data_IF_836845282721
#
_entry.id   IF_836845282721
#
_cell.length_a   1.000
_cell.length_b   1.000
_cell.length_c   1.000
_cell.angle_alpha   90.00
_cell.angle_beta   90.00
_cell.angle_gamma   90.00
#
_symmetry.space_group_name_H-M   'P 1'
#
loop_
_entity.id
_entity.type
_entity.pdbx_description
1 polymer ?
#
# COMPACT_ATOMS: atom_id res chain seq x y z
N UNK A 1 -48.44 67.99 9.62
CA UNK A 1 -47.39 66.61 9.92
C UNK A 1 -45.99 66.45 9.65
N UNK A 2 -45.13 66.32 10.32
CA UNK A 2 -43.76 66.46 10.08
C UNK A 2 -43.45 65.27 8.90
N UNK A 3 -42.43 65.24 7.59
CA UNK A 3 -41.17 65.38 7.84
C UNK A 3 -40.80 65.18 6.04
N UNK A 4 -39.66 66.52 5.81
CA UNK A 4 -38.76 66.66 5.49
C UNK A 4 -38.03 65.40 4.90
N UNK A 5 -37.18 66.26 3.42
CA UNK A 5 -35.72 65.57 3.21
C UNK A 5 -35.56 64.29 2.48
N UNK A 6 -34.94 64.17 1.03
CA UNK A 6 -33.61 64.38 0.92
C UNK A 6 -33.25 64.25 -0.35
N UNK A 7 -32.59 65.37 -1.39
CA UNK A 7 -32.03 65.02 -2.64
C UNK A 7 -30.42 64.69 -2.59
N UNK A 8 -30.18 63.29 -2.62
CA UNK A 8 -28.41 62.72 -2.13
C UNK A 8 -27.53 62.73 -3.91
N UNK A 9 -26.80 63.25 -3.97
CA UNK A 9 -26.05 62.88 -5.03
C UNK A 9 -25.58 61.61 -5.43
N UNK A 10 -25.14 61.37 -6.97
CA UNK A 10 -24.27 60.10 -7.30
C UNK A 10 -23.04 60.65 -7.40
N UNK A 11 -22.09 59.61 -6.53
CA UNK A 11 -20.78 59.80 -6.89
C UNK A 11 -20.21 58.63 -7.44
N UNK A 12 -19.85 59.12 -9.35
CA UNK A 12 -18.96 57.97 -9.65
C UNK A 12 -17.43 58.01 -9.07
N UNK A 13 -17.20 56.64 -8.30
CA UNK A 13 -16.03 56.80 -8.09
C UNK A 13 -15.43 55.73 -9.61
N UNK A 14 -14.64 56.16 -10.11
CA UNK A 14 -13.49 55.61 -11.19
C UNK A 14 -11.96 54.65 -10.19
N UNK A 15 -12.75 53.29 -10.71
CA UNK A 15 -11.64 52.21 -9.92
C UNK A 15 -10.73 52.16 -11.26
N UNK A 16 -9.48 52.56 -11.18
CA UNK A 16 -8.41 51.94 -11.17
C UNK A 16 -7.94 50.77 -11.43
N UNK A 17 -7.99 49.52 -12.50
CA UNK A 17 -7.68 48.24 -12.40
C UNK A 17 -5.87 48.45 -12.71
N UNK A 18 -5.60 48.41 -11.25
CA UNK A 18 -4.23 48.09 -11.45
C UNK A 18 -4.15 46.81 -11.20
N UNK A 19 -3.69 45.97 -12.70
CA UNK A 19 -3.61 44.44 -12.30
C UNK A 19 -1.58 44.27 -11.62
N UNK A 20 -2.11 43.54 -10.21
CA UNK A 20 -0.93 42.62 -9.73
C UNK A 20 -1.27 41.66 -10.00
N UNK A 21 0.06 41.23 -10.98
CA UNK A 21 0.25 39.61 -11.23
C UNK A 21 0.50 39.31 -10.23
N UNK A 22 -0.18 38.16 -9.32
CA UNK A 22 0.27 37.65 -8.56
C UNK A 22 0.78 36.10 -9.29
N UNK A 23 2.46 36.13 -8.99
CA UNK A 23 2.98 34.90 -8.78
C UNK A 23 2.06 33.78 -8.28
N UNK A 24 2.05 32.88 -8.95
CA UNK A 24 1.58 31.37 -8.47
C UNK A 24 2.45 30.76 -8.49
N UNK A 25 2.83 30.63 -6.45
CA UNK A 25 3.87 29.84 -6.14
C UNK A 25 3.25 28.56 -6.02
N UNK A 26 3.66 27.83 -7.57
CA UNK A 26 3.47 26.64 -7.42
C UNK A 26 3.06 25.29 -6.34
N UNK A 27 2.19 24.67 -6.79
CA UNK A 27 2.30 23.38 -6.19
C UNK A 27 3.43 22.13 -7.26
N UNK A 28 4.65 21.97 -6.71
CA UNK A 28 4.83 20.99 -7.22
C UNK A 28 3.65 19.72 -6.62
N UNK A 29 3.06 19.15 -7.10
CA UNK A 29 1.75 18.47 -6.41
C UNK A 29 2.29 17.22 -5.56
N UNK A 30 1.62 17.75 -4.12
CA UNK A 30 1.09 16.95 -3.28
C UNK A 30 0.04 16.19 -3.70
N UNK A 31 0.05 15.34 -4.73
CA UNK A 31 -0.96 14.31 -4.62
C UNK A 31 -1.01 13.24 -3.63
N UNK A 32 -1.97 13.68 -2.63
CA UNK A 32 -2.65 12.57 -1.88
C UNK A 32 -3.44 11.49 -2.56
N UNK A 33 -2.49 10.18 -2.94
CA UNK A 33 -2.38 9.25 -3.65
C UNK A 33 -4.19 9.10 -3.52
N UNK A 34 -5.25 9.71 -4.52
CA UNK A 34 -6.72 8.95 -4.62
C UNK A 34 -6.72 7.55 -4.21
N UNK A 35 -7.00 7.79 -2.70
CA UNK A 35 -7.50 6.24 -2.11
C UNK A 35 -8.26 5.62 -2.69
N UNK A 36 -8.32 4.57 -3.72
CA UNK A 36 -9.55 3.96 -4.35
C UNK A 36 -10.25 3.59 -3.36
N UNK A 37 -11.86 2.77 -2.89
CA UNK A 37 -12.40 2.45 -2.20
C UNK A 37 -12.20 1.17 -2.51
N UNK A 38 -11.19 0.13 -3.33
CA UNK A 38 -10.47 -0.84 -3.38
C UNK A 38 -9.32 -0.72 -4.54
N UNK A 39 -8.15 -0.31 -3.60
CA UNK A 39 -7.14 -0.07 -4.33
C UNK A 39 -6.26 -1.58 -4.46
N UNK A 40 -6.37 -2.34 -5.04
CA UNK A 40 -5.99 -3.55 -5.30
C UNK A 40 -6.83 -4.43 -6.53
N UNK A 41 -7.85 -3.75 -7.03
CA UNK A 41 -8.82 -4.06 -8.36
C UNK A 41 -8.14 -3.15 -9.21
N UNK A 42 -7.05 -3.69 -9.54
CA UNK A 42 -6.83 -3.01 -10.99
C UNK A 42 -6.70 -3.83 -12.17
N UNK A 43 -6.59 -5.09 -12.65
CA UNK A 43 -6.91 -5.33 -13.67
C UNK A 43 -7.74 -6.05 -14.18
N UNK A 44 -8.62 -5.97 -14.92
CA UNK A 44 -10.28 -6.91 -14.59
C UNK A 44 -10.48 -7.82 -15.64
N UNK A 45 -11.66 -8.74 -15.89
CA UNK A 45 -11.32 -10.22 -16.46
C UNK A 45 -11.76 -9.69 -17.72
N UNK A 46 -11.95 -8.35 -18.40
CA UNK A 46 -12.55 -7.89 -19.69
C UNK A 46 -10.48 -7.55 -20.09
N UNK A 47 -9.70 -7.39 -19.29
CA UNK A 47 -8.26 -6.93 -19.46
C UNK A 47 -8.12 -5.34 -19.86
N UNK A 48 -8.91 -4.86 -19.16
CA UNK A 48 -8.64 -2.86 -18.79
C UNK A 48 -8.49 -2.90 -17.56
N UNK A 49 -7.77 -1.99 -17.21
CA UNK A 49 -7.09 -1.48 -16.09
C UNK A 49 -8.09 -0.70 -15.52
N UNK A 50 -8.80 -0.91 -14.40
CA UNK A 50 -9.71 -0.16 -13.58
C UNK A 50 -11.24 -0.48 -14.14
N UNK A 51 -11.57 -0.90 -15.23
CA UNK A 51 -12.42 -0.80 -15.98
C UNK A 51 -14.10 -1.11 -15.36
N UNK A 52 -13.75 -1.62 -14.05
CA UNK A 52 -15.26 -1.05 -13.06
C UNK A 52 -15.70 -2.50 -12.28
N UNK A 53 -14.70 -3.49 -12.77
CA UNK A 53 -15.01 -5.26 -11.91
C UNK A 53 -14.73 -5.05 -10.35
N UNK A 54 -15.65 -5.88 -9.39
CA UNK A 54 -15.71 -5.57 -8.33
C UNK A 54 -14.37 -7.02 -8.06
N UNK A 55 -14.12 -6.63 -6.51
CA UNK A 55 -13.13 -8.14 -6.26
C UNK A 55 -13.80 -9.35 -6.66
N UNK A 56 -15.19 -9.84 -6.13
CA UNK A 56 -15.54 -10.77 -6.89
C UNK A 56 -15.50 -11.20 -8.28
N UNK A 57 -15.57 -10.88 -9.25
CA UNK A 57 -15.50 -10.61 -10.49
C UNK A 57 -13.87 -11.46 -10.56
N UNK A 58 -12.98 -10.31 -9.77
CA UNK A 58 -11.36 -11.16 -9.85
C UNK A 58 -11.82 -12.38 -9.47
N UNK A 59 -12.20 -12.54 -8.33
CA UNK A 59 -12.27 -13.88 -7.90
C UNK A 59 -12.88 -15.16 -8.16
N UNK A 60 -13.69 -14.63 -8.91
CA UNK A 60 -14.67 -15.93 -10.01
C UNK A 60 -13.50 -15.89 -11.26
N UNK A 61 -12.75 -15.24 -11.87
CA UNK A 61 -12.17 -15.34 -13.10
C UNK A 61 -10.88 -16.10 -12.56
N UNK A 62 -10.27 -16.47 -11.40
CA UNK A 62 -9.48 -17.74 -10.98
C UNK A 62 -10.13 -19.07 -11.03
N UNK A 63 -9.19 -19.72 -12.16
CA UNK A 63 -9.65 -20.74 -12.39
C UNK A 63 -8.79 -21.75 -11.66
N UNK A 64 -9.92 -22.34 -10.46
CA UNK A 64 -9.10 -23.82 -10.38
C UNK A 64 -9.29 -25.19 -10.32
N UNK A 65 -9.52 -24.77 -12.00
CA UNK A 65 -10.37 -26.53 -12.84
C UNK A 65 -9.22 -28.07 -11.68
N UNK A 66 -9.94 -28.95 -12.17
CA UNK A 66 -9.13 -30.22 -11.73
C UNK A 66 -8.28 -30.12 -12.72
N UNK A 67 -6.78 -30.29 -11.73
CA UNK A 67 -5.21 -30.22 -12.42
C UNK A 67 -4.83 -28.88 -12.56
N UNK A 68 -5.07 -27.72 -11.78
CA UNK A 68 -5.08 -26.50 -11.86
C UNK A 68 -3.10 -26.86 -11.46
N UNK A 69 -2.58 -27.52 -10.49
CA UNK A 69 -1.50 -27.26 -10.16
C UNK A 69 -0.51 -28.21 -10.99
N UNK A 70 -0.85 -29.41 -12.04
CA UNK A 70 0.36 -29.44 -13.03
C UNK A 70 0.49 -27.97 -14.02
N UNK A 71 -0.33 -27.38 -14.37
CA UNK A 71 -0.45 -25.86 -15.61
C UNK A 71 0.44 -25.05 -14.18
N UNK A 72 0.43 -24.71 -13.20
CA UNK A 72 0.62 -23.86 -11.96
C UNK A 72 2.15 -23.35 -12.60
N UNK A 73 3.04 -23.72 -12.83
CA UNK A 73 4.24 -22.79 -13.38
C UNK A 73 4.12 -22.17 -14.96
N UNK A 74 3.18 -22.55 -16.08
CA UNK A 74 2.92 -22.26 -16.96
C UNK A 74 1.83 -21.47 -17.54
N UNK A 75 0.87 -21.81 -16.68
CA UNK A 75 -0.94 -21.13 -17.16
C UNK A 75 -1.72 -20.32 -16.11
N UNK A 76 -1.59 -19.24 -17.07
CA UNK A 76 -2.02 -18.40 -15.78
C UNK A 76 -3.27 -19.15 -15.01
N UNK A 77 -3.54 -18.61 -14.00
CA UNK A 77 -4.70 -19.08 -13.51
C UNK A 77 -5.92 -17.97 -12.93
N UNK A 78 -5.34 -16.79 -13.50
CA UNK A 78 -6.38 -15.64 -13.24
C UNK A 78 -6.45 -15.26 -15.10
N UNK A 79 -8.11 -15.76 -15.41
CA UNK A 79 -8.42 -15.54 -16.47
C UNK A 79 -8.92 -13.97 -17.05
N UNK A 80 -8.55 -13.46 -17.41
CA UNK A 80 -7.87 -12.21 -18.29
C UNK A 80 -8.17 -12.29 -20.43
N UNK A 81 -8.53 -11.01 -20.53
CA UNK A 81 -8.28 -10.69 -22.14
C UNK A 81 -7.18 -9.81 -22.41
N UNK A 82 -6.53 -9.27 -20.87
CA UNK A 82 -5.27 -9.09 -20.73
C UNK A 82 -3.56 -9.93 -20.92
N UNK A 83 -2.90 -9.48 -21.46
CA UNK A 83 -1.42 -10.21 -21.88
C UNK A 83 -1.42 -10.50 -20.01
N UNK A 84 -1.36 -11.90 -20.17
CA UNK A 84 -0.67 -12.55 -18.52
C UNK A 84 0.03 -13.60 -19.19
N UNK A 85 1.21 -13.46 -17.83
CA UNK A 85 2.12 -14.25 -17.75
C UNK A 85 2.36 -14.68 -16.14
N UNK A 86 3.06 -15.79 -16.14
CA UNK A 86 3.36 -16.25 -14.89
C UNK A 86 5.13 -15.74 -14.66
N UNK A 87 5.07 -15.05 -14.05
CA UNK A 87 6.35 -14.83 -13.10
C UNK A 87 7.00 -16.26 -12.29
N UNK A 88 6.22 -16.48 -11.31
CA UNK A 88 6.85 -17.29 -10.31
C UNK A 88 6.07 -18.16 -9.72
N UNK A 89 5.86 -19.24 -9.49
CA UNK A 89 5.15 -20.19 -8.64
C UNK A 89 5.83 -21.00 -7.78
N UNK A 90 5.01 -21.75 -7.06
CA UNK A 90 5.70 -22.25 -5.90
C UNK A 90 4.57 -23.18 -4.90
N UNK A 91 5.03 -23.40 -3.47
CA UNK A 91 4.27 -24.29 -3.09
C UNK A 91 5.11 -24.35 -1.45
N UNK A 92 4.24 -23.78 -0.35
CA UNK A 92 4.75 -23.88 0.64
C UNK A 92 4.00 -25.22 2.05
N UNK A 93 4.64 -26.22 2.26
CA UNK A 93 4.13 -26.99 3.57
C UNK A 93 3.69 -26.30 4.63
N UNK A 94 2.43 -26.05 4.68
CA UNK A 94 1.73 -25.41 6.09
C UNK A 94 1.39 -26.22 6.90
N UNK A 95 2.57 -27.12 8.07
CA UNK A 95 2.81 -28.41 8.55
C UNK A 95 1.79 -27.92 9.48
N UNK A 96 1.57 -27.09 10.38
CA UNK A 96 0.51 -26.97 11.58
C UNK A 96 -0.81 -26.77 11.59
N UNK A 97 -0.84 -26.78 10.10
CA UNK A 97 -2.14 -27.01 9.38
C UNK A 97 -2.12 -28.50 8.41
N UNK A 98 -1.82 -29.19 8.79
CA UNK A 98 -1.69 -30.55 7.82
C UNK A 98 -1.98 -30.09 6.20
N UNK A 99 -1.51 -29.15 5.76
CA UNK A 99 -2.28 -28.97 4.39
C UNK A 99 -0.84 -28.16 3.73
N UNK A 100 -1.27 -27.89 2.39
CA UNK A 100 -0.15 -27.48 1.30
C UNK A 100 -0.65 -26.11 0.81
N UNK A 101 0.22 -24.91 0.56
CA UNK A 101 -0.28 -24.12 0.00
C UNK A 101 0.63 -23.55 -1.42
N UNK A 102 -0.57 -23.66 -2.70
CA UNK A 102 -0.08 -23.33 -3.90
C UNK A 102 0.06 -21.95 -4.05
N UNK A 103 0.76 -21.33 -4.42
CA UNK A 103 0.95 -19.94 -5.32
C UNK A 103 1.30 -19.82 -6.34
N UNK A 104 1.10 -18.57 -7.22
CA UNK A 104 1.26 -17.92 -7.90
C UNK A 104 1.46 -16.45 -8.40
N UNK A 105 2.82 -15.92 -9.03
CA UNK A 105 2.92 -14.50 -9.18
C UNK A 105 2.67 -14.01 -10.53
N UNK A 106 1.79 -13.10 -11.09
CA UNK A 106 1.30 -13.48 -12.84
C UNK A 106 1.84 -11.60 -12.95
N UNK A 107 2.45 -11.45 -14.06
CA UNK A 107 2.33 -10.47 -14.58
C UNK A 107 1.19 -10.03 -15.73
N UNK A 108 0.71 -8.94 -15.43
CA UNK A 108 -0.54 -8.67 -16.25
C UNK A 108 -0.65 -7.33 -16.61
N UNK A 109 -0.69 -7.58 -18.53
CA UNK A 109 -0.16 -6.14 -18.96
C UNK A 109 -1.75 -5.71 -19.71
N UNK A 110 -2.34 -4.78 -19.10
CA UNK A 110 -3.96 -4.46 -19.46
C UNK A 110 -3.52 -3.30 -21.07
N UNK A 111 -4.45 -3.24 -21.80
CA UNK A 111 -4.78 -2.47 -22.99
C UNK A 111 -4.43 -1.57 -22.78
N UNK A 112 -4.90 -0.64 -21.92
CA UNK A 112 -5.02 0.56 -21.36
C UNK A 112 -4.83 1.59 -19.87
N UNK A 113 -3.62 0.32 -19.86
CA UNK A 113 -3.58 1.02 -18.19
C UNK A 113 -1.55 0.61 -17.96
N UNK A 114 -0.90 1.12 -17.11
CA UNK A 114 0.45 0.23 -16.39
C UNK A 114 -0.21 -1.05 -16.15
N UNK A 115 1.45 -1.76 -16.45
CA UNK A 115 1.24 -2.96 -15.65
C UNK A 115 1.12 -3.27 -14.31
N UNK A 116 0.76 -4.53 -13.89
CA UNK A 116 0.29 -4.94 -12.59
C UNK A 116 0.94 -6.34 -12.48
N UNK A 117 1.21 -6.36 -10.92
CA UNK A 117 0.99 -8.00 -10.84
C UNK A 117 -0.15 -8.35 -9.89
N UNK A 118 -0.07 -9.64 -9.73
CA UNK A 118 -0.98 -10.50 -9.12
C UNK A 118 -0.26 -11.42 -8.67
N UNK A 119 -1.15 -11.70 -7.05
CA UNK A 119 -0.69 -12.92 -6.38
C UNK A 119 -2.12 -14.19 -6.53
N UNK A 120 -2.01 -15.28 -6.52
CA UNK A 120 -3.10 -16.23 -6.33
C UNK A 120 -2.62 -17.50 -5.48
N UNK A 121 -2.91 -17.19 -4.16
CA UNK A 121 -2.78 -17.75 -3.31
C UNK A 121 -3.94 -19.25 -2.71
N UNK A 122 -3.50 -20.11 -2.91
CA UNK A 122 -4.81 -21.03 -2.83
C UNK A 122 -3.73 -22.37 -1.92
N UNK A 123 -5.17 -22.72 -1.34
CA UNK A 123 -5.11 -23.88 -0.49
C UNK A 123 -5.78 -25.12 -0.52
N UNK A 124 -4.16 -26.22 -0.81
CA UNK A 124 -4.94 -27.52 -1.20
C UNK A 124 -4.98 -28.51 0.50
N UNK A 125 -6.39 -28.38 0.56
CA UNK A 125 -6.58 -29.51 1.30
C UNK A 125 -7.79 -30.63 0.88
N UNK A 126 -6.74 -31.54 0.54
CA UNK A 126 -7.94 -32.93 -0.14
C UNK A 126 -8.14 -32.80 -1.26
N UNK A 127 -9.34 -32.97 -1.88
CA UNK A 127 -9.63 -32.59 -3.47
C UNK A 127 -10.02 -31.57 -4.02
N UNK A 128 -10.34 -30.32 -3.20
CA UNK A 128 -11.07 -29.73 -3.61
C UNK A 128 -9.90 -28.44 -3.52
N UNK A 129 -9.62 -27.45 -4.22
CA UNK A 129 -8.52 -26.43 -3.96
C UNK A 129 -9.26 -24.99 -3.19
N UNK A 130 -9.29 -24.33 -2.69
CA UNK A 130 -9.63 -23.31 -2.22
C UNK A 130 -8.60 -22.15 -2.45
N UNK A 131 -9.20 -21.05 -3.21
CA UNK A 131 -8.87 -19.89 -3.17
C UNK A 131 -8.73 -18.75 -1.88
N UNK A 132 -7.50 -18.69 -1.45
CA UNK A 132 -7.60 -17.83 -0.40
C UNK A 132 -7.28 -16.67 -0.10
N UNK A 133 -6.84 -16.15 -1.41
CA UNK A 133 -6.08 -14.59 -2.10
C UNK A 133 -6.01 -14.64 -3.05
N UNK A 134 -6.78 -13.79 -4.10
CA UNK A 134 -6.40 -12.60 -5.23
C UNK A 134 -6.23 -11.06 -4.54
N UNK A 135 -5.18 -10.76 -4.82
CA UNK A 135 -4.74 -9.55 -4.89
C UNK A 135 -3.92 -9.01 -6.17
N UNK A 136 -3.85 -7.61 -6.33
CA UNK A 136 -3.06 -7.23 -7.40
C UNK A 136 -2.16 -6.17 -6.62
N UNK A 137 -1.11 -5.83 -7.13
CA UNK A 137 -0.14 -4.47 -7.49
C UNK A 137 0.39 -3.72 -8.27
N UNK A 138 0.40 -2.77 -8.26
CA UNK A 138 1.13 -1.66 -9.49
C UNK A 138 2.70 -2.13 -9.12
N UNK A 139 3.09 -2.40 -8.19
CA UNK A 139 4.71 -2.46 -8.12
C UNK A 139 4.81 -4.20 -8.53
N UNK A 140 5.30 -4.84 -7.19
CA UNK A 140 5.90 -6.25 -7.20
C UNK A 140 5.28 -6.60 -6.41
N UNK A 141 5.37 -8.31 -6.27
CA UNK A 141 5.12 -9.42 -5.53
C UNK A 141 6.79 -9.79 -5.28
N UNK A 142 7.16 -10.52 -4.18
CA UNK A 142 7.76 -11.52 -3.83
C UNK A 142 7.51 -12.77 -3.62
N UNK A 143 8.15 -13.91 -3.54
CA UNK A 143 7.87 -14.77 -2.98
C UNK A 143 6.86 -15.17 -1.87
N UNK A 144 6.19 -15.89 -1.16
CA UNK A 144 5.45 -15.79 -0.25
C UNK A 144 6.08 -16.45 1.35
N UNK A 145 6.60 -16.30 2.22
CA UNK A 145 7.27 -16.73 3.38
C UNK A 145 6.64 -16.99 4.63
N UNK A 146 6.49 -18.37 4.64
CA UNK A 146 6.30 -19.09 5.86
C UNK A 146 6.96 -18.65 7.11
N UNK A 147 6.82 -17.73 7.45
CA UNK A 147 7.35 -16.82 8.96
C UNK A 147 7.44 -17.75 10.12
N UNK A 148 6.12 -18.67 10.53
CA UNK A 148 5.63 -19.64 11.46
C UNK A 148 4.87 -20.34 11.27
N UNK A 149 5.25 -21.57 11.52
CA UNK A 149 4.75 -23.09 11.00
C UNK A 149 4.69 -24.02 12.59
N UNK A 150 4.04 -23.56 13.45
CA UNK A 150 4.06 -24.78 14.56
C UNK A 150 2.94 -24.75 15.84
N UNK A 151 2.63 -24.96 16.53
CA UNK A 151 2.19 -25.05 18.13
C UNK A 151 0.53 -25.06 16.99
N UNK A 152 0.40 -25.28 16.24
CA UNK A 152 -1.27 -24.96 15.55
C UNK A 152 -1.77 -24.03 14.97
N UNK A 153 -0.37 -23.06 15.21
CA UNK A 153 -0.61 -21.40 14.80
C UNK A 153 0.32 -21.26 13.17
N UNK A 154 -0.25 -20.45 12.10
CA UNK A 154 0.36 -20.16 10.90
C UNK A 154 0.49 -18.80 10.73
N UNK A 155 1.64 -18.41 9.94
CA UNK A 155 2.00 -17.24 9.66
C UNK A 155 2.26 -16.70 8.34
N UNK A 156 2.05 -16.65 7.54
CA UNK A 156 2.37 -16.12 6.18
C UNK A 156 2.75 -14.56 5.91
N UNK A 157 3.76 -14.57 5.29
CA UNK A 157 3.71 -13.29 4.83
C UNK A 157 4.18 -13.05 3.11
N UNK A 158 3.61 -12.50 2.71
CA UNK A 158 3.78 -11.47 1.07
C UNK A 158 4.54 -10.53 1.04
N UNK A 159 5.54 -10.53 0.97
CA UNK A 159 6.09 -9.45 0.56
C UNK A 159 5.83 -8.89 -0.29
N UNK A 160 5.20 -7.34 -0.71
CA UNK A 160 4.68 -6.76 -1.77
C UNK A 160 5.14 -5.11 -2.01
N UNK A 161 5.67 -4.78 -2.93
CA UNK A 161 6.17 -3.07 -3.16
C UNK A 161 4.95 -2.59 -4.07
N UNK A 162 4.69 -1.32 -3.69
CA UNK A 162 3.54 -0.79 -4.45
C UNK A 162 4.48 0.33 -6.11
N UNK A 163 4.00 0.76 -6.48
CA UNK A 163 4.73 1.89 -7.65
C UNK A 163 5.78 2.40 -7.18
N UNK A 164 5.20 3.52 -6.24
CA UNK A 164 5.87 4.12 -5.59
C UNK A 164 7.25 3.78 -4.41
N UNK A 165 7.30 2.42 -4.16
CA UNK A 165 8.21 1.55 -3.61
C UNK A 165 7.56 1.55 -2.19
N UNK A 166 6.69 1.66 -1.63
CA UNK A 166 5.85 1.95 -0.63
C UNK A 166 5.55 0.22 -0.34
N UNK A 167 5.12 -0.09 1.10
CA UNK A 167 4.92 -1.13 1.17
C UNK A 167 3.37 -1.51 0.25
N UNK A 168 3.02 -3.15 0.14
CA UNK A 168 1.73 -3.63 -0.33
C UNK A 168 1.73 -4.54 0.53
N UNK A 169 2.93 -4.92 1.48
CA UNK A 169 2.45 -6.24 1.83
C UNK A 169 1.73 -6.78 2.64
N UNK A 170 1.05 -8.32 2.48
CA UNK A 170 -0.19 -8.79 3.03
C UNK A 170 0.84 -9.93 4.20
N UNK A 171 -0.44 -10.09 4.86
CA UNK A 171 0.53 -10.81 6.28
C UNK A 171 -1.21 -11.77 6.84
N UNK A 172 -0.82 -12.95 6.40
CA UNK A 172 -2.10 -13.88 6.28
C UNK A 172 -1.64 -15.04 7.78
N UNK A 173 -3.14 -15.51 8.09
CA UNK A 173 -3.09 -15.97 9.53
C UNK A 173 -3.89 -16.99 9.84
N UNK A 174 -3.61 -18.39 10.37
CA UNK A 174 -4.22 -19.70 10.70
C UNK A 174 -4.00 -20.32 11.51
N UNK A 175 -4.84 -20.21 12.73
CA UNK A 175 -4.94 -21.47 14.03
C UNK A 175 -6.30 -22.36 13.68
N UNK A 176 -6.18 -22.82 12.87
CA UNK A 176 -7.45 -24.18 12.71
C UNK A 176 -8.33 -23.50 12.55
N UNK A 177 -8.70 -22.41 12.84
CA UNK A 177 -10.19 -21.83 12.83
C UNK A 177 -10.13 -20.77 11.55
N UNK A 178 -9.63 -20.81 10.30
CA UNK A 178 -10.04 -20.25 8.89
C UNK A 178 -9.07 -18.80 8.77
N UNK A 179 -8.70 -18.76 7.68
CA UNK A 179 -7.83 -17.90 7.20
C UNK A 179 -7.86 -16.57 7.86
N UNK A 180 -7.42 -15.41 7.85
CA UNK A 180 -7.77 -14.10 8.30
C UNK A 180 -6.33 -13.16 7.84
N UNK A 181 -6.45 -12.03 6.89
CA UNK A 181 -5.35 -11.16 6.45
C UNK A 181 -5.21 -9.87 7.08
N UNK A 182 -4.54 -9.37 6.85
CA UNK A 182 -3.97 -7.64 7.24
C UNK A 182 -2.59 -7.14 6.30
N UNK A 183 -3.05 -6.07 5.60
CA UNK A 183 -2.32 -5.29 4.72
C UNK A 183 -1.43 -4.44 5.81
N UNK A 184 -0.21 -4.11 5.22
CA UNK A 184 0.78 -3.15 5.92
C UNK A 184 0.09 -1.69 5.93
N UNK A 185 -0.80 -1.35 4.95
CA UNK A 185 -1.20 0.13 4.96
C UNK A 185 -2.39 -0.05 6.06
N UNK A 186 -2.97 -1.15 6.72
CA UNK A 186 -4.07 -1.34 7.73
C UNK A 186 -3.06 -1.80 8.94
N UNK A 187 -2.07 -2.22 9.17
CA UNK A 187 -1.41 -1.89 9.87
C UNK A 187 -0.58 -0.66 10.20
N UNK A 188 -0.05 0.46 8.97
CA UNK A 188 0.62 1.54 9.09
C UNK A 188 -1.09 2.45 9.43
N UNK A 189 -2.24 2.52 8.80
CA UNK A 189 -3.31 2.99 9.75
C UNK A 189 -3.52 2.61 11.22
N UNK A 190 -3.48 1.71 11.65
CA UNK A 190 -3.24 1.78 13.34
C UNK A 190 -2.14 2.04 13.59
N UNK A 191 -1.13 1.54 13.48
CA UNK A 191 -0.32 2.54 14.28
C UNK A 191 -0.29 4.07 14.21
N UNK A 192 -0.80 4.58 13.36
CA UNK A 192 -0.74 6.32 13.12
C UNK A 192 -1.62 6.90 14.08
N UNK A 193 -2.66 6.00 14.30
CA UNK A 193 -3.64 6.73 15.35
C UNK A 193 -3.20 6.15 17.36
N UNK A 194 -2.15 5.73 16.77
CA UNK A 194 -1.25 5.45 18.48
C UNK A 194 -0.27 6.17 18.50
N UNK A 195 0.17 7.19 17.35
CA UNK A 195 1.04 7.96 17.53
C UNK A 195 0.99 9.19 18.00
N UNK A 196 1.53 10.33 18.65
CA UNK A 196 0.77 12.01 18.80
C UNK A 196 0.91 12.68 18.05
N UNK A 197 -0.15 13.23 17.55
CA UNK A 197 -0.53 14.08 16.47
C UNK A 197 0.69 15.29 15.71
N UNK A 198 -0.16 15.36 14.70
CA UNK A 198 1.59 15.51 13.90
C UNK A 198 2.36 14.72 13.72
N UNK A 199 2.00 13.22 13.87
CA UNK A 199 3.02 12.60 13.30
C UNK A 199 2.65 10.99 12.08
N UNK A 200 2.73 10.45 11.24
CA UNK A 200 2.69 9.52 10.74
C UNK A 200 3.68 8.54 10.47
N UNK A 201 3.56 7.11 10.44
CA UNK A 201 4.61 6.43 9.31
C UNK A 201 4.87 7.24 8.41
N UNK A 202 6.06 6.98 7.72
CA UNK A 202 6.86 6.39 6.67
C UNK A 202 6.67 5.34 6.32
N UNK A 203 6.09 5.35 4.95
CA UNK A 203 6.34 3.75 4.03
C UNK A 203 8.17 3.88 3.53
N UNK A 204 8.76 2.49 3.24
CA UNK A 204 8.28 1.51 3.94
C UNK A 204 8.48 0.54 5.50
N UNK A 205 7.22 0.40 6.16
CA UNK A 205 7.76 -0.62 7.30
C UNK A 205 8.61 -1.65 6.59
N UNK A 206 9.40 -1.82 7.25
CA UNK A 206 10.33 -3.45 7.58
C UNK A 206 9.76 -3.86 8.46
N UNK A 207 8.97 -5.17 8.06
CA UNK A 207 8.71 -6.09 9.09
C UNK A 207 9.64 -7.00 9.24
N UNK A 208 9.66 -7.66 10.64
CA UNK A 208 10.73 -8.56 10.76
C UNK A 208 9.57 -9.52 11.97
N UNK A 209 8.56 -10.41 11.11
CA UNK A 209 7.20 -10.90 11.46
C UNK A 209 7.57 -12.69 12.09
N UNK A 210 9.18 -12.53 12.31
CA UNK A 210 9.67 -13.96 13.14
C UNK A 210 9.82 -13.34 14.80
N UNK A 211 10.38 -12.51 15.02
CA UNK A 211 10.40 -11.80 16.06
C UNK A 211 9.11 -10.71 16.56
N UNK A 212 8.02 -11.04 15.90
CA UNK A 212 7.38 -10.55 16.13
C UNK A 212 6.84 -8.93 15.85
N UNK A 213 7.90 -8.18 15.21
CA UNK A 213 7.76 -7.26 15.03
C UNK A 213 8.56 -6.27 14.05
N UNK A 214 8.23 -5.01 13.65
CA UNK A 214 8.34 -4.13 12.58
C UNK A 214 9.05 -3.04 13.16
N UNK A 215 9.77 -2.06 12.17
CA UNK A 215 10.24 -0.89 12.08
C UNK A 215 10.16 0.20 10.63
N UNK A 216 9.78 1.27 11.07
CA UNK A 216 9.28 2.40 10.33
C UNK A 216 9.82 4.18 10.67
N UNK A 217 10.04 4.76 9.72
CA UNK A 217 10.41 5.94 10.33
C UNK A 217 9.46 6.90 9.99
N UNK A 218 9.17 8.02 10.71
CA UNK A 218 8.16 8.73 10.97
C UNK A 218 8.34 9.91 10.31
N UNK A 219 7.16 10.47 9.82
CA UNK A 219 7.23 11.66 9.31
C UNK A 219 6.62 12.55 10.18
N UNK A 220 6.52 13.92 10.46
CA UNK A 220 5.98 14.95 11.04
C UNK A 220 4.99 15.82 9.79
N UNK A 221 4.18 16.47 10.32
CA UNK A 221 3.18 17.38 9.43
C UNK A 221 4.20 18.24 9.15
N UNK A 222 4.12 18.27 7.55
CA UNK A 222 4.99 19.16 6.74
C UNK A 222 6.41 18.84 6.30
N UNK A 223 6.87 17.54 6.16
CA UNK A 223 7.98 16.77 6.21
C UNK A 223 7.72 16.87 4.37
N UNK A 224 8.19 16.97 3.67
CA UNK A 224 8.15 16.36 2.24
C UNK A 224 8.31 15.23 1.55
N UNK A 225 6.87 14.90 1.07
CA UNK A 225 6.87 13.26 0.78
C UNK A 225 8.23 11.97 0.41
N UNK A 226 9.41 12.73 0.31
CA UNK A 226 10.22 12.11 0.21
C UNK A 226 11.09 11.53 1.50
N UNK A 227 10.81 12.73 2.42
CA UNK A 227 12.08 12.26 3.68
C UNK A 227 11.37 12.67 4.44
N UNK A 228 11.13 11.44 5.63
CA UNK A 228 10.72 11.43 6.97
C UNK A 228 11.86 11.99 8.13
N UNK A 229 11.63 12.91 8.89
CA UNK A 229 12.41 13.71 9.99
C UNK A 229 11.67 13.34 11.19
N UNK A 230 10.83 12.90 11.42
CA UNK A 230 10.13 12.90 12.90
C UNK A 230 10.81 11.86 13.66
N UNK A 231 11.44 10.99 13.29
CA UNK A 231 12.16 10.03 13.99
C UNK A 231 12.24 8.50 13.86
N UNK A 232 11.48 8.00 14.46
CA UNK A 232 11.50 5.74 14.23
C UNK A 232 10.74 5.32 15.35
N UNK A 233 9.69 4.43 14.53
CA UNK A 233 8.91 3.43 14.83
C UNK A 233 8.87 2.47 15.19
N UNK A 234 9.08 1.48 16.75
CA UNK A 234 9.21 0.29 16.73
C UNK A 234 7.68 -0.60 16.87
N UNK A 235 7.32 -1.23 16.34
CA UNK A 235 6.12 -1.84 16.29
C UNK A 235 6.15 -3.44 16.64
N UNK A 236 5.39 -3.72 17.77
CA UNK A 236 5.40 -5.34 18.34
C UNK A 236 4.47 -5.65 18.19
N UNK A 237 3.98 -6.72 17.63
CA UNK A 237 2.73 -7.28 17.53
C UNK A 237 2.82 -8.71 18.05
N UNK A 238 1.38 -8.92 18.88
CA UNK A 238 0.81 -10.07 19.48
C UNK A 238 -0.34 -11.02 18.31
N UNK A 239 0.34 -11.92 17.93
CA UNK A 239 -0.42 -12.94 17.38
C UNK A 239 -1.53 -14.10 18.27
N UNK A 240 -2.60 -13.31 17.66
CA UNK A 240 -4.10 -13.95 18.42
C UNK A 240 -4.64 -14.86 17.24
N UNK A 241 -5.44 -16.08 17.62
CA UNK A 241 -6.09 -16.73 17.09
C UNK A 241 -6.48 -16.58 15.42
N UNK A 242 -6.79 -15.52 15.60
CA UNK A 242 -7.19 -14.60 13.83
C UNK A 242 -6.68 -13.39 13.48
N UNK A 243 -5.68 -12.29 14.52
CA UNK A 243 -5.68 -11.63 14.02
C UNK A 243 -4.16 -11.43 14.56
N UNK A 244 -3.22 -10.58 13.61
CA UNK A 244 -2.19 -9.83 14.32
C UNK A 244 -2.16 -8.14 14.62
N UNK A 245 -2.67 -8.26 15.95
CA UNK A 245 -2.68 -7.06 16.76
C UNK A 245 -1.53 -6.57 17.04
N UNK A 246 -1.37 -5.20 16.90
CA UNK A 246 -0.39 -4.01 17.67
C UNK A 246 -0.56 -4.21 19.00
N UNK A 247 0.73 -4.75 19.82
CA UNK A 247 0.67 -4.64 21.31
C UNK A 247 1.37 -3.61 21.66
N UNK A 248 2.05 -3.31 21.12
CA UNK A 248 3.01 -1.69 21.65
C UNK A 248 3.74 -0.82 20.10
N UNK A 249 3.67 0.28 20.40
CA UNK A 249 4.50 1.19 19.52
C UNK A 249 4.75 1.87 20.42
N UNK A 250 6.49 1.72 19.92
CA UNK A 250 7.16 2.80 20.70
C UNK A 250 7.86 4.09 19.77
N UNK A 251 7.67 4.87 19.83
CA UNK A 251 7.98 5.95 19.11
C UNK A 251 9.57 7.00 19.50
N UNK A 252 10.22 7.02 18.83
CA UNK A 252 11.87 7.94 19.37
C UNK A 252 11.59 8.90 18.25
N UNK A 253 11.31 9.82 18.54
CA UNK A 253 11.31 11.16 18.22
C UNK A 253 12.72 11.85 17.91
N UNK A 254 12.79 11.96 16.31
CA UNK A 254 14.09 12.47 15.97
C UNK A 254 14.28 14.47 16.68
N UNK A 255 14.83 15.11 17.20
CA UNK A 255 15.07 16.29 17.58
C UNK A 255 16.34 17.03 16.47
N UNK A 256 16.18 17.91 16.06
CA UNK A 256 17.07 18.35 15.07
C UNK A 256 17.92 18.97 16.25
N UNK A 257 19.20 18.92 16.39
CA UNK A 257 19.87 20.08 16.95
C UNK A 257 20.96 20.61 16.83
N UNK A 258 20.99 22.15 16.56
CA UNK A 258 22.02 23.13 15.55
C UNK A 258 21.16 23.41 14.25
N UNK A 259 22.15 23.81 13.71
CA UNK A 259 21.39 24.66 12.43
C UNK A 259 21.59 23.41 11.04
N UNK A 260 20.81 22.91 10.85
CA UNK A 260 20.48 22.70 9.16
C UNK A 260 21.55 22.61 8.06
N UNK A 261 22.38 21.81 7.88
CA UNK A 261 23.51 22.26 6.52
C UNK A 261 22.89 21.34 5.16
N UNK A 262 23.28 21.78 4.23
CA UNK A 262 22.34 21.31 3.19
C UNK A 262 23.56 21.57 2.15
N UNK A 263 24.10 20.06 1.47
CA UNK A 263 25.05 20.02 1.11
C UNK A 263 24.13 19.93 -0.65
N UNK A 264 24.89 20.91 -1.01
CA UNK A 264 24.09 21.47 -2.76
C UNK A 264 25.49 20.83 -3.67
N UNK A 265 25.79 19.56 -4.17
CA UNK A 265 27.00 19.45 -4.98
C UNK A 265 26.49 20.15 -6.05
N UNK A 266 27.39 21.35 -6.23
CA UNK A 266 27.76 22.66 -7.19
C UNK A 266 27.87 23.52 -7.16
N UNK A 267 27.91 24.74 -5.54
CA UNK A 267 28.35 25.42 -4.98
C UNK A 267 30.08 25.87 -4.88
N UNK A 268 30.95 24.80 -5.64
CA UNK A 268 32.11 24.92 -5.46
C UNK A 268 33.18 24.61 -6.78
N UNK A 269 33.49 25.62 -7.39
CA UNK A 269 34.62 25.44 -8.47
C UNK A 269 34.39 27.01 -9.20
N UNK A 270 34.33 28.13 -8.92
CA UNK A 270 34.05 29.04 -9.50
C UNK A 270 34.74 30.43 -8.33
N UNK A 271 36.25 30.54 -8.06
CA UNK A 271 36.28 31.89 -7.58
C UNK A 271 37.71 31.22 -6.60
N UNK A 272 38.46 31.91 -7.47
CA UNK A 272 40.05 31.95 -7.02
C UNK A 272 41.34 32.05 -7.43
N UNK A 273 41.21 32.91 -8.62
CA UNK A 273 42.88 33.73 -9.26
C UNK A 273 44.18 33.06 -9.05
#
# INVERSE_FOLDING_TARGET
>A
MNYRATIGAGLTMLACLTTAASADPGSIDGEEPEMFDDPYTLVCPDGGYESGCARDDIERAVDLDDGYAAGLASDCLYRTRADCRVLASGQIAALALDTTLHWQLLALQPNDGPASEMVVLIEQDGAVPVLLLSHQTEGYFDAPVAVRDGDGRFLLHLPARNRGLGNADLVLMNSRQGWNWTSADAIMRETDRLLPAGFSLASPVGFNLREGSAFALVRREGDPGCCATGGIANIDFEQSDHALSISRVAFTETQVVGETHYDYPGAANGGGQ
#
